data_IF_105999916750
#
_entry.id   IF_105999916750
#
_cell.length_a   1.000
_cell.length_b   1.000
_cell.length_c   1.000
_cell.angle_alpha   90.00
_cell.angle_beta   90.00
_cell.angle_gamma   90.00
#
_symmetry.space_group_name_H-M   'P 1'
#
loop_
_entity.id
_entity.type
_entity.pdbx_description
1 polymer ?
#
# COMPACT_ATOMS: atom_id res chain seq x y z
N UNK A 1 7.95 3.10 3.30
CA UNK A 1 8.42 4.27 4.05
C UNK A 1 9.32 5.23 3.14
N UNK A 2 10.14 4.68 2.28
CA UNK A 2 11.67 5.67 1.82
C UNK A 2 10.35 6.44 0.24
N UNK A 3 9.24 5.70 -0.01
CA UNK A 3 8.92 6.59 -1.24
C UNK A 3 8.05 8.02 -0.68
N UNK A 4 7.75 7.69 0.77
CA UNK A 4 6.99 9.07 1.14
C UNK A 4 7.70 10.31 1.70
N UNK A 5 8.86 9.86 2.40
CA UNK A 5 9.86 10.76 2.61
C UNK A 5 10.50 11.33 1.39
N UNK A 6 10.90 10.48 0.40
CA UNK A 6 11.07 11.15 -0.90
C UNK A 6 10.19 11.85 -1.66
N UNK A 7 8.65 11.68 -1.64
CA UNK A 7 8.11 12.22 -2.58
C UNK A 7 6.91 12.47 -2.09
N UNK A 8 6.40 11.73 -0.76
CA UNK A 8 4.75 11.98 -0.84
C UNK A 8 4.47 12.93 0.94
N UNK A 9 3.91 11.85 1.61
CA UNK A 9 3.69 13.45 3.05
C UNK A 9 4.50 12.98 4.08
N UNK A 10 5.08 12.11 4.04
CA UNK A 10 6.21 12.30 4.80
C UNK A 10 7.62 13.53 4.58
N UNK A 11 7.81 13.69 3.45
CA UNK A 11 8.23 14.89 2.67
C UNK A 11 8.12 16.35 3.43
N UNK A 12 6.99 16.68 4.02
CA UNK A 12 6.29 17.82 4.03
C UNK A 12 6.94 17.55 5.76
N UNK A 13 6.87 19.10 6.73
CA UNK A 13 6.98 18.55 8.05
C UNK A 13 5.50 18.47 9.20
N UNK A 14 4.22 18.74 8.17
CA UNK A 14 3.15 18.23 8.94
C UNK A 14 2.36 16.95 8.48
N UNK A 15 2.98 16.12 7.68
CA UNK A 15 2.53 14.84 6.62
C UNK A 15 2.63 14.13 7.56
N UNK A 16 1.61 13.03 7.21
CA UNK A 16 1.31 11.56 8.00
C UNK A 16 1.10 10.74 6.90
N UNK A 17 1.25 9.40 7.66
CA UNK A 17 1.05 8.09 7.14
C UNK A 17 0.12 7.45 7.63
N UNK A 18 -0.95 7.12 7.13
CA UNK A 18 -1.82 5.90 8.29
C UNK A 18 -1.53 4.76 7.37
N UNK A 19 -1.30 3.72 8.38
CA UNK A 19 -1.09 2.16 7.99
C UNK A 19 -2.14 1.45 8.84
N UNK A 20 -2.75 0.68 8.11
CA UNK A 20 -3.41 -0.64 8.87
C UNK A 20 -3.62 -1.74 8.30
N UNK A 21 -3.85 -2.74 8.89
CA UNK A 21 -4.25 -4.17 9.11
C UNK A 21 -5.28 -4.72 9.77
N UNK A 22 -5.69 -5.91 8.77
CA UNK A 22 -6.87 -6.10 9.49
C UNK A 22 -6.89 -8.08 8.21
N UNK A 23 -7.10 -8.61 8.98
CA UNK A 23 -8.09 -9.91 8.87
C UNK A 23 -9.08 -9.71 7.96
N UNK A 24 -9.28 -10.03 6.88
CA UNK A 24 -10.73 -10.26 5.96
C UNK A 24 -10.86 -11.66 5.94
N UNK A 25 -12.08 -12.15 6.34
CA UNK A 25 -12.94 -13.77 6.11
C UNK A 25 -13.06 -13.75 4.82
N UNK A 26 -12.61 -15.09 4.07
CA UNK A 26 -12.88 -15.38 2.88
C UNK A 26 -13.69 -16.46 2.84
N UNK A 27 -14.22 -16.87 2.39
CA UNK A 27 -16.35 -17.42 2.31
C UNK A 27 -15.23 -19.50 2.01
N UNK A 28 -15.20 -20.20 3.02
CA UNK A 28 -14.62 -21.03 3.01
C UNK A 28 -13.34 -21.48 3.09
N UNK A 29 -11.96 -20.56 3.19
CA UNK A 29 -10.86 -20.29 3.09
C UNK A 29 -10.41 -19.52 4.58
N UNK A 30 -9.29 -20.10 4.81
CA UNK A 30 -8.30 -19.22 6.25
C UNK A 30 -9.02 -17.40 5.91
N UNK A 31 -8.32 -16.65 6.46
CA UNK A 31 -8.33 -14.92 6.18
C UNK A 31 -7.53 -14.83 5.52
N UNK A 32 -7.43 -14.05 4.92
CA UNK A 32 -6.55 -12.99 3.94
C UNK A 32 -6.20 -11.40 5.04
N UNK A 33 -4.94 -11.26 5.30
CA UNK A 33 -4.13 -10.01 5.54
C UNK A 33 -4.59 -8.96 4.59
N UNK A 34 -5.26 -8.11 4.60
CA UNK A 34 -5.26 -6.32 4.46
C UNK A 34 -4.55 -5.91 4.50
N UNK A 35 -3.14 -5.00 4.09
CA UNK A 35 -2.84 -3.86 4.63
C UNK A 35 -3.12 -3.06 3.64
N UNK A 36 -3.47 -1.65 4.23
CA UNK A 36 -3.49 -0.35 3.73
C UNK A 36 -2.77 0.74 4.42
N UNK A 37 -1.76 1.31 3.25
CA UNK A 37 -1.22 2.28 3.50
C UNK A 37 -1.92 3.78 2.66
N UNK A 38 -1.81 4.68 3.60
CA UNK A 38 -2.77 6.10 3.03
C UNK A 38 -1.97 7.11 3.41
N UNK A 39 -1.65 7.98 2.67
CA UNK A 39 -1.21 9.20 2.95
C UNK A 39 -2.12 10.27 2.21
N UNK A 40 -1.80 11.71 2.69
CA UNK A 40 -2.35 13.13 2.21
C UNK A 40 -1.28 13.13 1.40
N UNK A 41 -1.26 13.29 0.21
CA UNK A 41 -0.61 13.93 -0.81
C UNK A 41 -1.41 15.47 -1.64
N UNK A 42 -0.88 16.41 -1.40
CA UNK A 42 -1.70 17.74 -2.03
C UNK A 42 -1.20 17.85 -3.36
N UNK A 43 -1.16 18.85 -3.96
CA UNK A 43 -1.01 18.79 -5.69
C UNK A 43 0.65 18.86 -5.96
N UNK A 44 1.33 18.79 -5.32
CA UNK A 44 2.36 17.57 -5.86
C UNK A 44 2.46 17.11 -6.76
N UNK A 45 3.33 17.41 -7.90
CA UNK A 45 3.36 17.04 -9.34
C UNK A 45 3.46 15.49 -9.31
N UNK A 46 2.53 15.01 -10.01
CA UNK A 46 2.21 13.82 -9.91
C UNK A 46 3.31 13.00 -11.44
N UNK A 47 3.93 12.63 -10.90
CA UNK A 47 5.01 11.78 -11.37
C UNK A 47 4.61 10.41 -11.67
N UNK A 48 3.81 10.30 -12.41
CA UNK A 48 3.02 9.30 -13.27
C UNK A 48 3.98 8.30 -13.80
N UNK A 49 4.21 7.23 -12.80
CA UNK A 49 5.21 5.79 -12.74
C UNK A 49 6.30 6.07 -13.11
N UNK A 50 7.19 6.10 -11.94
CA UNK A 50 8.56 5.58 -11.67
C UNK A 50 8.58 4.05 -10.62
N UNK A 51 9.46 3.40 -10.92
CA UNK A 51 10.39 2.25 -10.26
C UNK A 51 9.21 1.67 -9.09
N UNK A 52 9.13 3.07 -8.18
CA UNK A 52 8.48 2.32 -7.01
C UNK A 52 6.94 2.33 -6.66
N UNK A 53 6.59 2.69 -8.24
CA UNK A 53 5.02 2.04 -8.59
C UNK A 53 4.74 0.51 -9.02
N UNK A 54 5.92 -0.29 -9.98
CA UNK A 54 5.83 -1.50 -10.42
C UNK A 54 6.38 -1.84 -9.15
N UNK A 55 7.24 -1.71 -8.58
CA UNK A 55 7.42 -2.33 -7.19
C UNK A 55 6.37 -3.06 -6.40
N UNK A 56 5.70 -2.27 -6.01
CA UNK A 56 4.34 -1.76 -5.05
C UNK A 56 3.13 -2.74 -5.76
N UNK A 57 2.80 -2.07 -6.91
CA UNK A 57 1.93 -3.08 -7.67
C UNK A 57 2.24 -4.48 -8.68
N UNK A 58 3.30 -4.89 -8.55
CA UNK A 58 4.04 -6.37 -9.11
C UNK A 58 4.90 -7.18 -8.31
N UNK A 59 6.52 -6.31 -7.84
CA UNK A 59 6.83 -6.92 -7.48
C UNK A 59 6.65 -7.75 -5.68
N UNK A 60 5.84 -6.81 -4.91
CA UNK A 60 5.72 -6.97 -3.46
C UNK A 60 4.70 -8.24 -3.54
N UNK A 61 3.21 -8.08 -4.64
CA UNK A 61 1.96 -8.78 -4.25
C UNK A 61 2.89 -10.18 -4.75
N UNK A 62 3.72 -9.90 -5.89
CA UNK A 62 3.71 -11.53 -6.74
C UNK A 62 4.91 -12.50 -5.54
N UNK A 63 5.53 -11.42 -4.60
CA UNK A 63 6.53 -12.27 -3.30
C UNK A 63 5.68 -13.09 -2.87
N UNK A 64 4.19 -12.60 -2.45
CA UNK A 64 3.75 -13.18 -1.09
C UNK A 64 2.08 -13.46 -1.60
N UNK A 65 2.28 -14.28 -2.95
CA UNK A 65 0.75 -14.97 -4.07
C UNK A 65 -0.09 -14.00 -3.19
N UNK A 66 -0.06 -12.87 -3.51
CA UNK A 66 -1.14 -11.61 -3.18
C UNK A 66 -1.61 -10.80 -4.39
N UNK A 67 -2.29 -9.85 -4.09
CA UNK A 67 -2.91 -8.48 -5.03
C UNK A 67 -2.54 -7.53 -4.23
N UNK A 68 -2.17 -6.27 -5.34
CA UNK A 68 -2.02 -5.23 -4.83
C UNK A 68 -2.70 -4.37 -5.84
N UNK A 69 -3.32 -2.80 -5.28
CA UNK A 69 -3.73 -1.56 -6.18
C UNK A 69 -3.08 -0.24 -5.71
N UNK A 70 -2.60 0.50 -6.53
CA UNK A 70 -2.30 1.38 -6.21
C UNK A 70 -2.79 2.52 -6.85
N UNK A 71 -3.88 3.72 -5.76
CA UNK A 71 -4.81 4.85 -6.52
C UNK A 71 -3.93 5.73 -5.84
N UNK A 72 -3.48 6.69 -7.02
CA UNK A 72 -2.94 8.04 -6.88
C UNK A 72 -4.20 9.01 -6.99
N UNK A 73 -4.69 9.87 -6.14
CA UNK A 73 -5.96 10.31 -5.99
C UNK A 73 -5.32 12.31 -6.41
N UNK A 74 -5.99 13.32 -6.34
CA UNK A 74 -5.49 14.91 -6.07
C UNK A 74 -5.41 15.05 -4.79
N UNK A 75 -6.05 14.20 -3.72
CA UNK A 75 -5.78 14.91 -2.01
C UNK A 75 -4.98 13.83 -1.72
N UNK A 76 -4.79 12.24 -2.39
CA UNK A 76 -4.66 10.95 -1.58
C UNK A 76 -4.24 10.18 -2.37
N UNK A 77 -3.16 9.57 -1.57
CA UNK A 77 -2.60 8.09 -2.46
C UNK A 77 -3.21 6.61 -1.32
N UNK A 78 -3.38 5.86 -1.99
CA UNK A 78 -4.11 4.54 -1.10
C UNK A 78 -3.28 3.57 -1.94
N UNK A 79 -2.60 2.60 -1.24
CA UNK A 79 -2.01 1.43 -1.88
C UNK A 79 -2.69 0.53 -0.88
N UNK A 80 -3.23 -0.64 -1.36
CA UNK A 80 -3.98 -1.93 -0.81
C UNK A 80 -3.05 -3.18 -0.98
N UNK A 81 -2.68 -3.95 -0.09
CA UNK A 81 -2.25 -5.76 -0.93
C UNK A 81 -2.88 -6.35 0.51
N UNK A 82 -3.10 -7.33 -0.51
CA UNK A 82 -3.73 -8.53 -0.11
C UNK A 82 -3.11 -9.70 -0.44
N UNK A 83 -2.95 -10.38 1.02
CA UNK A 83 -2.14 -11.16 1.39
C UNK A 83 -2.59 -12.79 1.81
N UNK A 84 -2.36 -13.68 1.04
CA UNK A 84 -3.42 -15.06 1.56
C UNK A 84 -2.84 -15.62 2.57
N UNK A 85 -3.42 -16.36 3.64
CA UNK A 85 -3.14 -16.90 4.74
C UNK A 85 -1.57 -17.44 4.89
N UNK A 86 -1.42 -18.14 3.60
CA UNK A 86 -0.07 -19.13 3.94
C UNK A 86 1.09 -18.45 3.55
N UNK A 87 1.08 -17.13 3.33
CA UNK A 87 2.12 -15.93 3.31
C UNK A 87 2.22 -15.24 4.28
N UNK A 88 1.58 -14.86 5.72
CA UNK A 88 1.50 -14.42 6.94
C UNK A 88 1.72 -14.96 8.39
N UNK A 89 1.96 -14.76 9.34
CA UNK A 89 2.10 -15.97 10.33
C UNK A 89 0.64 -14.75 11.65
N UNK A 90 -0.20 -15.51 12.30
CA UNK A 90 -0.83 -14.81 13.32
C UNK A 90 -0.62 -15.51 14.72
N UNK A 91 -0.34 -15.20 15.47
CA UNK A 91 -0.27 -15.73 17.20
C UNK A 91 -1.57 -16.43 17.14
#
# INVERSE_FOLDING_TARGET
AVNSVSYGALSRADGHVEVSARLEPESGSSPSLLLTWTEAVGDAPRNEKRFGSVALERVVPMSLNGSATLEIGKDRMEYRLTVPHGNFETD
#
